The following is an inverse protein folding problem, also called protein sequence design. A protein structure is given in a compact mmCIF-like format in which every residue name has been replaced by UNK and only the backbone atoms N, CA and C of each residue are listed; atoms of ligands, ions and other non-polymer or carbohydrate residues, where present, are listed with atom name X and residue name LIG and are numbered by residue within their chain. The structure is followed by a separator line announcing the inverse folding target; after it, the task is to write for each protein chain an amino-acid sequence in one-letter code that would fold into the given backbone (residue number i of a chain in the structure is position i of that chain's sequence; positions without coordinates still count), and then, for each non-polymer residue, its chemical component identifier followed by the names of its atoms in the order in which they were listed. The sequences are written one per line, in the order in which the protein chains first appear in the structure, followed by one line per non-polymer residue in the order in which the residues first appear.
data_IF_153100031039
#
_entry.id   IF_153100031039
#
_cell.length_a   1.000
_cell.length_b   1.000
_cell.length_c   1.000
_cell.angle_alpha   90.00
_cell.angle_beta   90.00
_cell.angle_gamma   90.00
#
_symmetry.space_group_name_H-M   'P 1'
#
loop_
_entity.id
_entity.type
_entity.pdbx_description
1 polymer ?
#
# COMPACT_ATOMS: atom_id res chain seq x y z
N UNK A 1 6.79 -7.05 1.21
CA UNK A 1 6.20 -8.45 0.57
C UNK A 1 4.92 -8.76 1.09
N UNK A 2 4.68 -8.13 2.46
CA UNK A 2 2.83 -7.92 2.73
C UNK A 2 2.22 -7.77 1.73
N UNK A 3 2.46 -6.47 0.87
CA UNK A 3 1.39 -6.00 -0.18
C UNK A 3 1.19 -7.60 -1.06
N UNK A 4 2.37 -8.11 -1.07
CA UNK A 4 2.19 -9.21 -2.50
C UNK A 4 1.49 -10.61 -1.93
N UNK A 5 1.26 -10.52 -0.46
CA UNK A 5 0.43 -12.09 -0.27
C UNK A 5 -0.79 -11.89 -0.07
N UNK A 6 -1.20 -10.10 0.83
CA UNK A 6 -2.40 -9.90 0.55
C UNK A 6 -3.28 -10.27 -0.96
N UNK A 7 -2.28 -9.53 -2.00
CA UNK A 7 -2.69 -9.88 -3.22
C UNK A 7 -3.08 -11.32 -3.72
N UNK A 8 -2.14 -11.88 -2.94
CA UNK A 8 -1.93 -13.69 -4.06
C UNK A 8 -3.53 -14.47 -2.61
N UNK A 9 -3.77 -14.15 -1.65
CA UNK A 9 -5.07 -14.55 -0.69
C UNK A 9 -6.01 -14.13 -1.41
N UNK A 10 -6.21 -12.57 -2.03
CA UNK A 10 -7.64 -12.16 -2.65
C UNK A 10 -7.83 -13.21 -3.90
N UNK A 11 -6.42 -13.20 -5.04
CA UNK A 11 -6.65 -14.18 -5.93
C UNK A 11 -6.92 -15.54 -6.01
N UNK A 12 -6.52 -15.85 -5.03
CA UNK A 12 -6.99 -17.54 -4.48
C UNK A 12 -8.39 -17.39 -4.14
N UNK A 13 -8.64 -16.71 -3.47
CA UNK A 13 -10.28 -16.65 -2.56
C UNK A 13 -11.02 -16.66 -4.13
N UNK A 14 -10.84 -15.97 -4.83
CA UNK A 14 -11.38 -15.46 -6.18
C UNK A 14 -10.94 -16.88 -7.50
N UNK A 15 -10.86 -17.90 -6.96
CA UNK A 15 -10.19 -19.31 -7.94
C UNK A 15 -9.42 -18.95 -8.60
N UNK A 16 -8.53 -17.59 -8.60
CA UNK A 16 -7.57 -17.01 -9.92
C UNK A 16 -6.53 -17.69 -9.33
N UNK A 17 -5.74 -18.71 -10.70
CA UNK A 17 -4.42 -19.17 -10.36
C UNK A 17 -3.57 -17.58 -10.88
N UNK A 18 -2.63 -17.76 -9.63
CA UNK A 18 -1.59 -16.91 -9.75
C UNK A 18 -0.28 -17.65 -8.46
N UNK A 19 0.86 -16.32 -9.18
CA UNK A 19 2.04 -16.97 -8.39
C UNK A 19 2.75 -16.05 -7.93
N UNK A 20 2.85 -16.68 -6.11
CA UNK A 20 3.73 -15.16 -5.55
C UNK A 20 4.76 -14.59 -5.85
N UNK A 21 5.81 -15.01 -6.52
CA UNK A 21 7.27 -14.55 -7.07
C UNK A 21 6.63 -13.76 -8.08
N UNK A 22 5.74 -13.71 -8.81
CA UNK A 22 5.12 -12.97 -10.42
C UNK A 22 4.73 -11.87 -9.57
N UNK A 23 3.96 -11.53 -8.63
CA UNK A 23 3.29 -11.15 -7.87
C UNK A 23 4.04 -9.84 -7.42
N UNK A 24 5.09 -9.73 -6.66
CA UNK A 24 6.25 -9.74 -6.15
C UNK A 24 7.16 -9.39 -7.24
N UNK A 25 7.22 -9.58 -8.46
CA UNK A 25 8.04 -8.90 -9.28
C UNK A 25 7.71 -7.58 -9.94
N UNK A 26 6.12 -8.43 -10.12
CA UNK A 26 5.52 -7.28 -10.79
C UNK A 26 4.94 -5.65 -9.76
N UNK A 27 4.76 -5.94 -8.38
CA UNK A 27 4.98 -4.78 -7.73
C UNK A 27 5.76 -3.98 -7.84
N UNK A 28 7.32 -4.91 -7.46
CA UNK A 28 8.43 -4.28 -7.14
C UNK A 28 8.83 -3.57 -8.35
N UNK A 29 8.81 -3.78 -9.80
CA UNK A 29 8.55 -2.91 -11.15
C UNK A 29 7.59 -1.88 -11.05
N UNK A 30 6.78 -1.94 -10.43
CA UNK A 30 5.75 -1.02 -10.60
C UNK A 30 5.81 0.33 -9.58
N UNK A 31 6.33 -0.19 -8.43
CA UNK A 31 6.93 0.74 -7.19
C UNK A 31 8.09 0.76 -7.89
N UNK A 32 8.90 0.90 -8.50
CA UNK A 32 10.24 1.44 -8.80
C UNK A 32 9.53 2.67 -10.55
N UNK A 33 9.17 2.01 -11.07
CA UNK A 33 8.85 3.05 -12.27
C UNK A 33 8.29 4.19 -11.59
N UNK A 34 7.16 4.21 -10.90
CA UNK A 34 5.90 4.86 -9.98
C UNK A 34 7.35 5.58 -9.09
N UNK A 35 8.08 6.12 -8.70
CA UNK A 35 8.91 6.15 -7.94
C UNK A 35 10.00 6.98 -8.86
N UNK A 36 10.62 6.85 -9.63
CA UNK A 36 11.18 7.35 -10.71
C UNK A 36 9.91 8.37 -12.15
N UNK A 37 9.14 8.05 -12.32
CA UNK A 37 8.89 9.22 -13.22
C UNK A 37 8.98 10.48 -12.95
N UNK A 38 9.19 10.75 -14.18
CA UNK A 38 9.41 12.08 -14.28
C UNK A 38 8.43 13.17 -13.54
N UNK A 39 7.02 12.68 -13.64
CA UNK A 39 6.35 13.38 -14.02
C UNK A 39 4.93 13.35 -12.99
N UNK A 40 4.60 13.52 -11.43
CA UNK A 40 4.02 13.15 -10.68
C UNK A 40 4.55 12.25 -9.98
N UNK A 41 6.02 12.24 -9.34
CA UNK A 41 6.52 10.79 -8.82
C UNK A 41 5.63 10.57 -7.63
N UNK A 42 5.76 8.80 -7.10
CA UNK A 42 4.82 8.77 -5.79
C UNK A 42 5.90 9.17 -4.93
N UNK A 43 5.73 10.30 -4.16
CA UNK A 43 6.82 10.85 -3.19
C UNK A 43 5.41 11.21 -2.76
N UNK A 44 5.95 11.31 -0.68
CA UNK A 44 4.81 12.18 -0.10
C UNK A 44 5.16 13.27 -0.08
N UNK A 45 4.25 13.97 -0.12
CA UNK A 45 4.40 15.55 0.17
C UNK A 45 4.86 15.77 1.79
N UNK A 46 5.85 17.18 1.64
CA UNK A 46 6.18 17.64 2.66
C UNK A 46 5.49 17.84 4.08
N UNK A 47 4.63 17.63 4.14
CA UNK A 47 3.35 17.69 5.34
C UNK A 47 2.42 16.43 5.50
N UNK A 48 3.16 15.64 4.53
CA UNK A 48 2.32 14.34 4.33
C UNK A 48 2.87 12.89 5.92
N UNK A 49 1.91 12.76 6.36
CA UNK A 49 1.94 11.99 7.58
C UNK A 49 1.43 10.44 6.93
N UNK A 50 3.20 9.48 6.92
CA UNK A 50 3.39 8.54 6.65
C UNK A 50 2.65 7.54 7.11
N UNK A 51 1.50 6.34 7.06
CA UNK A 51 1.26 5.56 7.69
C UNK A 51 1.50 4.14 7.21
N UNK A 52 2.44 3.06 7.84
CA UNK A 52 2.29 1.93 7.60
C UNK A 52 1.37 1.02 7.56
N UNK A 53 0.88 0.52 6.93
CA UNK A 53 -0.23 -0.62 7.25
C UNK A 53 0.49 -2.11 7.03
N UNK A 54 1.71 -2.59 7.30
CA UNK A 54 2.21 -3.71 7.12
C UNK A 54 1.43 -4.63 8.01
N UNK A 55 1.78 -4.29 9.44
CA UNK A 55 1.01 -4.60 10.72
C UNK A 55 -0.36 -4.10 10.96
N UNK A 56 -1.17 -3.96 10.45
CA UNK A 56 -2.42 -3.07 10.87
C UNK A 56 -3.67 -3.95 10.37
N UNK A 57 -4.21 -3.96 11.20
CA UNK A 57 -5.80 -4.33 10.38
C UNK A 57 -6.42 -3.43 10.07
N UNK A 58 -7.88 -3.66 9.04
CA UNK A 58 -8.60 -3.13 8.55
C UNK A 58 -8.84 -1.35 9.48
N UNK A 59 -9.30 -2.05 10.19
CA UNK A 59 -10.03 -1.33 11.24
C UNK A 59 -8.66 -0.42 11.89
N UNK A 60 -7.47 -0.81 12.34
CA UNK A 60 -6.76 0.09 12.42
C UNK A 60 -6.18 1.18 12.34
N UNK A 61 -5.99 0.88 10.93
CA UNK A 61 -5.83 1.69 9.62
C UNK A 61 -6.52 3.09 9.59
N UNK A 62 -7.99 2.28 9.23
CA UNK A 62 -9.06 3.53 9.24
C UNK A 62 -8.92 4.13 10.67
N UNK A 63 -9.07 3.93 11.63
CA UNK A 63 -8.96 4.64 13.16
C UNK A 63 -7.78 5.71 12.86
N UNK A 64 -6.74 5.76 12.92
CA UNK A 64 -5.10 6.19 12.31
C UNK A 64 -5.72 7.21 11.65
N UNK A 65 -5.92 7.16 10.29
CA UNK A 65 -6.82 8.23 9.56
C UNK A 65 -7.78 9.45 10.47
N UNK A 66 -8.77 8.37 10.90
CA UNK A 66 -10.21 9.24 11.55
C UNK A 66 -9.33 10.29 12.56
N UNK A 67 -8.40 9.65 13.58
CA UNK A 67 -7.68 10.83 14.37
C UNK A 67 -6.51 11.42 13.93
N UNK A 68 -6.24 11.55 12.76
CA UNK A 68 -4.83 12.34 11.82
C UNK A 68 -6.35 13.34 11.73
N UNK A 69 -7.35 13.49 11.34
CA UNK A 69 -8.29 14.53 10.37
C UNK A 69 -8.60 15.23 11.74
N UNK A 70 -8.65 14.60 12.91
CA UNK A 70 -9.73 14.97 14.37
C UNK A 70 -8.20 16.23 14.76
N UNK A 71 -6.97 15.73 15.13
CA UNK A 71 -5.87 16.31 15.88
C UNK A 71 -5.18 17.68 14.96
N UNK A 72 -5.60 17.71 13.11
CA UNK A 72 -5.38 18.77 12.36
C UNK A 72 -6.41 20.07 12.31
N UNK A 73 -7.52 19.60 12.93
CA UNK A 73 -8.81 20.14 13.25
C UNK A 73 -8.92 20.84 14.16
N UNK A 74 -8.06 20.66 15.73
CA UNK A 74 -7.76 21.56 16.31
C UNK A 74 -6.75 22.76 16.80
#
# INVERSE_FOLDING_TARGET
EERALRRYKQLKEKGISARLPDIVAEIQIRDLRDKERSISPTLPAADAVVIDSTDLSINEVVDRVLNLHLTATK
#
